data_IF_286139385630
#
_entry.id   IF_286139385630
#
_cell.length_a   1.000
_cell.length_b   1.000
_cell.length_c   1.000
_cell.angle_alpha   90.00
_cell.angle_beta   90.00
_cell.angle_gamma   90.00
#
_symmetry.space_group_name_H-M   'P 1'
#
loop_
_entity.id
_entity.type
_entity.pdbx_description
1 polymer ?
#
# COMPACT_ATOMS: atom_id res chain seq x y z
N UNK A 1 13.65 -12.10 23.48
CA UNK A 1 13.76 -11.78 24.44
C UNK A 1 13.75 -11.12 24.52
N UNK A 2 13.32 -11.92 23.87
CA UNK A 2 13.22 -10.91 24.22
C UNK A 2 13.47 -10.50 24.44
N UNK A 3 12.76 -10.26 23.86
CA UNK A 3 13.27 -9.41 24.59
C UNK A 3 13.06 -8.79 24.78
N UNK A 4 12.61 -9.24 24.15
CA UNK A 4 11.90 -8.83 24.80
C UNK A 4 11.43 -8.74 24.68
N UNK A 5 11.12 -8.84 24.49
CA UNK A 5 10.99 -8.36 24.65
C UNK A 5 10.43 -7.94 24.68
N UNK A 6 10.31 -8.03 24.66
CA UNK A 6 10.06 -7.19 25.05
C UNK A 6 9.42 -6.60 24.74
N UNK A 7 9.50 -7.17 24.48
CA UNK A 7 9.32 -6.18 24.22
C UNK A 7 8.36 -6.64 24.17
N UNK A 8 8.58 -6.60 24.49
CA UNK A 8 7.78 -6.29 24.62
C UNK A 8 7.24 -6.20 24.48
N UNK A 9 6.83 -6.23 24.43
CA UNK A 9 6.58 -6.21 24.52
C UNK A 9 6.27 -5.67 24.52
N UNK A 10 6.26 -6.22 24.10
CA UNK A 10 5.81 -5.89 24.23
C UNK A 10 5.30 -5.69 23.59
N UNK A 11 4.79 -5.84 23.30
CA UNK A 11 4.39 -5.44 23.33
C UNK A 11 3.66 -5.89 23.25
N UNK A 12 3.44 -5.68 23.12
CA UNK A 12 3.31 -4.97 23.38
C UNK A 12 2.52 -5.01 23.02
N UNK A 13 2.13 -4.90 22.23
CA UNK A 13 2.00 -4.55 22.35
C UNK A 13 1.69 -4.22 22.08
N UNK A 14 1.45 -4.45 21.88
CA UNK A 14 1.22 -4.58 21.45
C UNK A 14 0.61 -3.82 21.25
N UNK A 15 0.84 -4.06 21.00
CA UNK A 15 0.54 -3.81 21.01
C UNK A 15 1.14 -3.83 20.53
N UNK A 16 0.39 -4.06 20.26
CA UNK A 16 1.14 -3.91 20.01
C UNK A 16 0.99 -4.28 19.78
N UNK A 17 0.86 -4.58 19.83
CA UNK A 17 1.29 -4.75 18.81
C UNK A 17 1.28 -5.12 18.13
N UNK A 18 1.15 -5.54 18.16
CA UNK A 18 1.44 -5.98 17.06
C UNK A 18 2.80 -6.65 17.18
N UNK A 19 2.84 -7.22 17.58
CA UNK A 19 4.19 -8.06 17.64
C UNK A 19 3.61 -9.48 18.19
N UNK A 20 3.03 -10.00 18.11
CA UNK A 20 2.19 -11.18 18.79
C UNK A 20 3.50 -12.00 18.34
N UNK A 21 3.58 -12.35 16.79
CA UNK A 21 4.81 -13.33 16.71
C UNK A 21 6.22 -12.74 16.48
N UNK A 22 6.40 -11.39 16.81
CA UNK A 22 7.72 -10.59 16.67
C UNK A 22 8.31 -10.46 15.12
N UNK A 23 7.48 -10.92 14.47
CA UNK A 23 7.36 -10.66 13.08
C UNK A 23 7.55 -9.26 12.63
N UNK A 24 7.64 -8.57 11.66
CA UNK A 24 7.79 -7.38 11.16
C UNK A 24 7.20 -7.47 9.60
N UNK A 25 6.13 -6.79 9.41
CA UNK A 25 5.12 -6.90 8.13
C UNK A 25 5.43 -6.12 7.50
N UNK A 26 5.99 -5.87 6.48
CA UNK A 26 6.34 -4.97 5.18
C UNK A 26 5.35 -4.62 4.16
N UNK A 27 4.62 -3.35 4.04
CA UNK A 27 3.71 -3.26 2.95
C UNK A 27 4.13 -3.36 2.05
N UNK A 28 3.89 -4.00 0.76
CA UNK A 28 4.04 -3.92 -0.27
C UNK A 28 3.29 -4.16 -2.06
N UNK A 29 3.58 -3.47 -3.05
CA UNK A 29 2.46 -3.32 -3.82
C UNK A 29 3.70 -4.36 -4.59
N UNK A 30 2.88 -5.28 -5.34
CA UNK A 30 3.49 -5.75 -6.47
C UNK A 30 2.71 -5.48 -7.81
N UNK A 31 3.25 -5.25 -9.43
CA UNK A 31 2.73 -5.10 -10.35
C UNK A 31 1.97 -6.33 -10.98
N UNK A 32 0.85 -6.54 -11.28
CA UNK A 32 0.72 -7.56 -11.46
C UNK A 32 0.50 -7.63 -13.07
N UNK A 33 0.35 -6.36 -13.82
CA UNK A 33 -0.60 -5.80 -14.95
C UNK A 33 -0.27 -4.74 -15.40
N UNK A 34 0.14 -4.09 -16.63
CA UNK A 34 0.16 -2.63 -16.67
C UNK A 34 1.89 -2.38 -17.07
N UNK A 35 2.09 -1.36 -17.44
CA UNK A 35 3.70 -0.55 -17.39
C UNK A 35 3.59 0.44 -16.46
N UNK A 36 4.80 -0.12 -15.76
CA UNK A 36 4.97 1.04 -13.90
C UNK A 36 6.61 0.81 -14.38
N UNK A 37 7.35 1.73 -13.55
CA UNK A 37 8.55 1.80 -13.23
C UNK A 37 9.53 0.71 -12.67
N UNK A 38 8.81 0.19 -11.97
CA UNK A 38 9.34 -1.14 -11.42
C UNK A 38 8.52 -1.82 -11.60
N UNK A 39 8.46 -3.60 -10.95
CA UNK A 39 7.63 -4.42 -10.70
C UNK A 39 7.11 -4.50 -8.92
N UNK A 40 7.74 -3.90 -8.62
CA UNK A 40 7.44 -4.02 -6.96
C UNK A 40 8.15 -2.70 -6.00
N UNK A 41 7.27 -2.08 -5.48
CA UNK A 41 7.86 -0.85 -3.93
C UNK A 41 7.39 -1.19 -2.83
N UNK A 42 8.34 -1.02 -2.44
CA UNK A 42 7.78 -1.20 -0.76
C UNK A 42 7.46 0.05 -0.05
N UNK A 43 6.41 -0.38 0.40
CA UNK A 43 5.83 1.29 1.13
C UNK A 43 6.67 1.48 2.39
N UNK A 44 7.21 2.51 2.22
CA UNK A 44 8.11 2.71 3.67
C UNK A 44 7.89 4.38 4.15
N UNK A 45 6.89 5.31 2.58
CA UNK A 45 6.61 6.48 3.45
C UNK A 45 5.22 6.55 3.98
N UNK A 46 4.96 7.81 4.77
CA UNK A 46 3.52 7.20 5.02
C UNK A 46 2.21 7.66 3.79
N UNK A 47 2.66 8.21 3.16
CA UNK A 47 2.36 8.64 1.70
C UNK A 47 2.79 8.04 1.03
N UNK A 48 2.02 7.48 0.04
CA UNK A 48 2.17 6.50 -1.76
C UNK A 48 1.71 7.41 -2.29
N UNK A 49 1.87 7.42 -3.55
CA UNK A 49 1.33 8.58 -4.54
C UNK A 49 1.46 7.55 -6.00
N UNK A 50 0.41 7.23 -6.86
CA UNK A 50 0.41 6.79 -7.73
C UNK A 50 0.01 7.35 -9.19
N UNK A 51 0.81 7.76 -9.80
CA UNK A 51 0.74 8.39 -10.76
C UNK A 51 1.76 8.72 -11.96
N UNK A 52 1.28 9.17 -13.16
CA UNK A 52 2.78 9.53 -14.00
C UNK A 52 4.12 10.42 -13.99
N UNK A 53 3.53 11.08 -12.53
CA UNK A 53 4.65 12.26 -12.11
C UNK A 53 5.87 11.52 -11.88
N UNK A 54 6.78 12.43 -12.05
CA UNK A 54 8.24 11.64 -11.69
C UNK A 54 8.46 11.92 -10.02
N UNK A 55 7.91 11.98 -9.72
CA UNK A 55 7.60 12.16 -8.01
C UNK A 55 6.60 11.21 -7.37
N UNK A 56 5.96 10.57 -8.37
CA UNK A 56 5.39 9.74 -7.81
C UNK A 56 6.13 8.42 -7.61
N UNK A 57 5.86 7.34 -6.40
CA UNK A 57 6.20 6.52 -5.69
C UNK A 57 5.90 5.54 -6.27
N UNK A 58 4.53 5.11 -7.26
CA UNK A 58 4.22 4.00 -8.16
C UNK A 58 4.23 4.80 -9.23
N UNK A 59 5.06 4.62 -10.03
CA UNK A 59 5.40 5.57 -11.22
C UNK A 59 4.95 4.60 -12.22
N UNK A 60 3.52 5.51 -13.13
CA UNK A 60 2.82 5.24 -14.36
C UNK A 60 3.20 5.38 -15.44
N UNK A 61 3.91 4.51 -16.13
CA UNK A 61 3.96 4.55 -17.98
C UNK A 61 2.63 4.50 -18.80
N UNK A 62 3.22 5.72 -19.89
CA UNK A 62 2.23 5.64 -20.85
C UNK A 62 1.26 6.93 -20.90
N UNK A 63 0.97 6.90 -22.75
CA UNK A 63 0.19 8.04 -22.40
C UNK A 63 -0.89 8.44 -21.61
N UNK A 64 -1.45 9.54 -21.56
CA UNK A 64 -2.71 10.24 -20.90
C UNK A 64 -3.10 9.49 -19.59
N UNK A 65 -2.05 9.20 -18.56
CA UNK A 65 -2.23 8.85 -17.08
C UNK A 65 -2.18 10.03 -16.19
N UNK A 66 -2.77 10.18 -15.60
CA UNK A 66 -2.80 11.22 -14.80
C UNK A 66 -1.27 11.47 -14.20
N UNK A 67 -1.26 12.74 -13.38
CA UNK A 67 -0.19 13.14 -12.94
C UNK A 67 -0.21 12.56 -11.59
N UNK A 68 -1.10 12.05 -10.88
CA UNK A 68 -1.61 11.66 -9.80
C UNK A 68 -3.17 11.11 -9.30
N UNK A 69 -3.29 9.92 -9.99
CA UNK A 69 -4.04 8.81 -10.46
C UNK A 69 -4.80 8.51 -8.80
N UNK A 70 -3.96 7.99 -8.16
CA UNK A 70 -4.57 7.68 -6.10
C UNK A 70 -3.21 8.00 -5.62
N UNK A 71 -4.05 7.19 -4.20
CA UNK A 71 -2.68 7.37 -3.13
C UNK A 71 -3.07 6.72 -2.21
N UNK A 72 -1.74 5.79 -1.47
CA UNK A 72 -2.26 5.15 -0.56
C UNK A 72 -1.47 5.99 0.97
N UNK A 73 -2.34 6.02 2.15
CA UNK A 73 -1.93 6.86 3.15
C UNK A 73 -1.79 5.70 4.64
N UNK A 74 -0.71 5.86 4.85
CA UNK A 74 -0.70 4.88 6.48
C UNK A 74 -1.23 5.96 7.70
N UNK A 75 -2.11 4.78 8.74
CA UNK A 75 -2.86 5.69 9.33
C UNK A 75 -2.61 4.82 10.54
N UNK A 76 -3.02 5.35 11.71
CA UNK A 76 -2.48 4.39 13.03
C UNK A 76 -3.07 3.22 12.87
N UNK A 77 -4.47 2.95 11.84
CA UNK A 77 -4.71 0.79 12.09
C UNK A 77 -4.72 0.75 10.89
N UNK A 78 -4.21 1.43 9.85
CA UNK A 78 -3.78 0.21 8.29
C UNK A 78 -3.01 1.72 7.16
N UNK A 79 -3.27 0.71 6.52
CA UNK A 79 -3.22 1.49 5.33
C UNK A 79 -4.44 1.73 4.35
N UNK A 80 -4.53 3.11 3.74
CA UNK A 80 -5.74 3.17 3.16
C UNK A 80 -6.13 4.01 1.79
N UNK A 81 -6.20 3.38 0.81
CA UNK A 81 -6.36 4.08 -0.44
C UNK A 81 -7.42 4.83 -1.04
N UNK A 82 -6.95 5.86 -1.62
CA UNK A 82 -8.16 7.31 -1.89
C UNK A 82 -7.85 7.75 -3.30
N UNK A 83 -8.93 8.06 -3.56
CA UNK A 83 -9.09 8.51 -4.97
C UNK A 83 -7.75 9.85 -5.79
N UNK A 84 -7.39 10.35 -6.66
CA UNK A 84 -6.96 11.39 -7.20
C UNK A 84 -7.47 11.62 -8.20
N UNK A 85 -6.73 11.90 -9.53
CA UNK A 85 -7.55 12.03 -10.28
C UNK A 85 -8.48 10.65 -11.13
N UNK A 86 -8.11 9.70 -10.28
CA UNK A 86 -9.61 8.80 -11.31
C UNK A 86 -9.53 7.89 -9.69
N UNK A 87 -10.26 6.85 -10.17
CA UNK A 87 -11.22 6.11 -8.95
C UNK A 87 -10.32 5.01 -8.94
N UNK A 88 -10.11 4.43 -8.26
CA UNK A 88 -8.96 3.11 -8.46
C UNK A 88 -10.19 1.62 -8.05
N UNK A 89 -10.20 0.56 -7.88
CA UNK A 89 -11.39 -0.08 -7.79
C UNK A 89 -10.38 -1.00 -6.95
N UNK A 90 -11.04 -1.85 -6.10
CA UNK A 90 -10.39 -2.86 -4.87
C UNK A 90 -11.51 -3.95 -4.64
N UNK A 91 -10.42 -5.42 -5.11
CA UNK A 91 -11.15 -6.44 -5.81
C UNK A 91 -12.35 -6.27 -6.48
N UNK A 92 -12.02 -5.20 -7.59
CA UNK A 92 -13.52 -5.31 -8.31
C UNK A 92 -14.24 -4.16 -7.93
N UNK A 93 -14.29 -3.77 -7.19
CA UNK A 93 -15.39 -2.52 -6.72
C UNK A 93 -14.80 -0.78 -6.70
N UNK A 94 -15.45 0.12 -7.31
CA UNK A 94 -14.81 1.54 -7.07
C UNK A 94 -14.77 1.68 -5.79
N UNK A 95 -13.68 2.54 -5.42
CA UNK A 95 -13.82 3.09 -4.02
C UNK A 95 -14.82 3.87 -3.71
N UNK A 96 -15.74 3.79 -2.99
CA UNK A 96 -16.01 5.50 -2.62
C UNK A 96 -15.95 6.12 -1.64
N UNK A 97 -14.55 5.89 -1.46
CA UNK A 97 -13.79 7.04 -0.58
C UNK A 97 -12.37 6.16 -0.23
N UNK A 98 -11.65 6.59 0.55
CA UNK A 98 -10.34 6.54 1.14
C UNK A 98 -11.05 5.45 2.12
N UNK A 99 -10.60 4.08 1.58
CA UNK A 99 -10.85 2.47 1.83
C UNK A 99 -10.03 1.73 2.31
N UNK A 100 -9.91 0.70 3.80
CA UNK A 100 -8.66 0.25 4.05
C UNK A 100 -8.65 -0.84 3.29
N UNK A 101 -6.99 -0.91 2.99
CA UNK A 101 -6.46 -1.93 2.50
C UNK A 101 -6.41 -3.64 3.35
N UNK A 102 -6.48 -4.45 2.42
CA UNK A 102 -6.20 -5.67 3.14
C UNK A 102 -4.94 -6.60 2.69
N UNK A 103 -4.53 -7.20 3.24
CA UNK A 103 -3.43 -8.23 2.33
C UNK A 103 -4.11 -9.25 1.63
N UNK A 104 -3.24 -8.75 0.38
CA UNK A 104 -3.79 -9.67 -0.86
C UNK A 104 -4.91 -8.78 -1.70
N UNK A 105 -4.99 -7.39 -1.16
CA UNK A 105 -6.15 -6.69 -1.94
C UNK A 105 -5.59 -6.51 -3.07
N UNK A 106 -6.27 -6.39 -4.51
CA UNK A 106 -6.20 -6.18 -5.82
C UNK A 106 -6.40 -5.07 -6.38
N UNK A 107 -5.66 -3.95 -6.60
CA UNK A 107 -6.05 -2.84 -6.76
C UNK A 107 -5.90 -2.73 -8.34
N UNK A 108 -7.18 -1.82 -8.92
CA UNK A 108 -7.05 -1.75 -10.23
C UNK A 108 -7.01 0.19 -10.90
N UNK A 109 -6.09 0.70 -11.06
CA UNK A 109 -6.13 2.38 -11.88
C UNK A 109 -5.50 2.13 -12.91
N UNK A 110 -6.01 3.25 -13.06
CA UNK A 110 -5.65 3.45 -15.36
C UNK A 110 -5.05 2.63 -16.01
N UNK A 111 -5.68 1.31 -15.82
CA UNK A 111 -5.37 -0.08 -16.33
C UNK A 111 -3.94 -0.67 -16.05
N UNK A 112 -3.99 0.07 -15.12
CA UNK A 112 -2.54 -1.47 -14.09
C UNK A 112 -3.06 -1.94 -12.71
N UNK A 113 -2.83 -3.29 -12.88
CA UNK A 113 -3.28 -4.14 -11.74
C UNK A 113 -2.24 -3.89 -10.98
N UNK A 114 -2.86 -4.13 -9.87
CA UNK A 114 -1.86 -4.34 -8.64
C UNK A 114 -2.60 -5.26 -7.15
N UNK A 115 -1.36 -5.66 -6.85
CA UNK A 115 -1.56 -6.54 -5.17
C UNK A 115 -0.62 -6.03 -4.19
N UNK A 116 -1.60 -5.55 -3.07
CA UNK A 116 -1.37 -4.86 -1.96
C UNK A 116 -1.29 -6.26 -0.98
N UNK A 117 0.42 -6.27 -0.52
CA UNK A 117 0.37 -7.40 0.16
C UNK A 117 1.15 -7.11 1.39
N UNK A 118 1.27 -7.75 2.46
CA UNK A 118 2.40 -7.50 3.61
C UNK A 118 2.96 -8.72 3.76
N UNK A 119 4.57 -8.43 3.61
CA UNK A 119 5.41 -9.52 3.09
C UNK A 119 6.48 -9.53 4.72
N UNK A 120 6.24 -10.57 5.48
CA UNK A 120 7.38 -11.47 6.49
C UNK A 120 8.92 -10.85 5.88
#
# INVERSE_FOLDING_TARGET
>A
KARREMLQQAAAMGERTQFASGRIKVPTIIVLSGKTASKEYVLTNRLTTIGKSPMATVRLKGWFKPQMAAQISQRDDGYYIGPGDKTPFVNGTPIPGPTRLNDGDMIDVCGVRLNFIFRE
#
